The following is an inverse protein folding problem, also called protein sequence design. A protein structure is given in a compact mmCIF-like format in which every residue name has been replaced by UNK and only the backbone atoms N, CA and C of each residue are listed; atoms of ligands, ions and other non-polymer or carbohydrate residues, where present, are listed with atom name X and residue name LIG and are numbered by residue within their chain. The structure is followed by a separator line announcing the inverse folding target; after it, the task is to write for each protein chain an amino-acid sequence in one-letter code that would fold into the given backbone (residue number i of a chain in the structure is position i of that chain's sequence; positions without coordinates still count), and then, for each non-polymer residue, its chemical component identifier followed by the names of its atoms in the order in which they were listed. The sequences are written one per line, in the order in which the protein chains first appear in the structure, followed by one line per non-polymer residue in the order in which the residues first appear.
data_IF_395605539014
#
_entry.id   IF_395605539014
#
_cell.length_a   1.000
_cell.length_b   1.000
_cell.length_c   1.000
_cell.angle_alpha   90.00
_cell.angle_beta   90.00
_cell.angle_gamma   90.00
#
_symmetry.space_group_name_H-M   'P 1'
#
loop_
_entity.id
_entity.type
_entity.pdbx_description
1 polymer ?
#
# COMPACT_ATOMS: atom_id res chain seq x y z
N UNK A 1 4.14 -10.07 -8.43
CA UNK A 1 5.16 -8.95 -8.18
C UNK A 1 5.94 -10.57 -7.46
N UNK A 2 7.39 -10.87 -7.60
CA UNK A 2 7.98 -11.61 -6.65
C UNK A 2 8.71 -10.42 -5.59
N UNK A 3 8.65 -10.74 -4.67
CA UNK A 3 9.11 -9.66 -3.47
C UNK A 3 10.55 -9.98 -3.40
N UNK A 4 11.34 -10.79 -4.39
CA UNK A 4 12.49 -10.84 -3.84
C UNK A 4 13.40 -9.76 -4.47
N UNK A 5 12.95 -9.15 -5.50
CA UNK A 5 13.40 -8.12 -6.32
C UNK A 5 13.41 -6.70 -5.45
N UNK A 6 12.64 -6.57 -4.51
CA UNK A 6 12.53 -5.50 -3.43
C UNK A 6 13.25 -5.69 -2.31
N UNK A 7 13.50 -6.88 -2.01
CA UNK A 7 13.90 -7.24 -0.48
C UNK A 7 15.55 -6.93 -0.23
N UNK A 8 16.52 -7.14 -1.50
CA UNK A 8 17.40 -7.10 -1.68
C UNK A 8 18.33 -5.31 -1.19
N UNK A 9 17.35 -4.48 -1.34
CA UNK A 9 17.76 -3.02 -0.54
C UNK A 9 17.14 -3.01 0.71
N UNK A 10 16.47 -3.56 1.79
CA UNK A 10 15.66 -3.63 2.76
C UNK A 10 17.10 -4.23 4.00
N UNK A 11 17.29 -3.33 5.06
CA UNK A 11 18.51 -3.66 5.99
C UNK A 11 17.49 -3.86 7.66
N UNK A 12 16.50 -3.57 7.65
CA UNK A 12 15.73 -3.54 8.64
C UNK A 12 14.10 -3.67 8.76
N UNK A 13 13.50 -5.13 9.02
CA UNK A 13 12.06 -5.07 9.26
C UNK A 13 11.72 -4.34 10.85
N UNK A 14 11.03 -3.14 10.60
CA UNK A 14 10.34 -2.88 12.13
C UNK A 14 8.76 -3.18 12.42
N UNK A 15 8.35 -3.75 13.89
CA UNK A 15 7.52 -4.77 13.97
C UNK A 15 6.88 -4.40 15.35
N UNK A 16 5.66 -4.42 15.64
CA UNK A 16 5.47 -4.77 17.19
C UNK A 16 5.66 -6.12 17.89
N UNK A 17 5.17 -6.41 19.37
CA UNK A 17 5.51 -7.44 19.76
C UNK A 17 4.49 -8.58 19.91
N UNK A 18 2.92 -8.28 19.11
CA UNK A 18 2.28 -9.41 19.06
C UNK A 18 2.43 -10.56 18.74
N UNK A 19 2.42 -11.76 19.30
CA UNK A 19 2.25 -12.89 19.36
C UNK A 19 2.01 -13.91 18.19
N UNK A 20 2.11 -13.37 17.25
CA UNK A 20 2.11 -14.24 16.16
C UNK A 20 3.34 -14.39 15.14
N UNK A 21 4.45 -13.16 15.80
CA UNK A 21 5.58 -12.78 15.32
C UNK A 21 6.43 -13.89 15.71
N UNK A 22 6.54 -14.85 15.68
CA UNK A 22 7.13 -16.05 16.57
C UNK A 22 8.85 -16.14 15.76
N UNK A 23 9.67 -16.66 15.85
CA UNK A 23 10.92 -16.57 15.85
C UNK A 23 11.26 -17.13 14.43
N UNK A 24 10.39 -18.09 14.32
CA UNK A 24 9.97 -19.14 12.71
C UNK A 24 10.06 -17.90 11.91
N UNK A 25 8.45 -16.92 12.33
CA UNK A 25 8.34 -16.06 11.04
C UNK A 25 9.16 -15.24 10.64
N UNK A 26 10.38 -14.83 12.04
CA UNK A 26 11.87 -13.73 11.59
C UNK A 26 12.75 -14.35 10.97
N UNK A 27 12.59 -15.70 11.06
CA UNK A 27 13.83 -16.79 9.85
C UNK A 27 14.21 -16.42 8.93
N UNK A 28 13.44 -16.57 7.97
CA UNK A 28 12.73 -16.08 6.32
C UNK A 28 13.49 -14.41 6.28
N UNK A 29 13.19 -13.51 7.26
CA UNK A 29 13.92 -12.04 7.31
C UNK A 29 15.75 -11.92 7.32
N UNK A 30 15.83 -13.12 8.76
CA UNK A 30 17.41 -13.04 9.16
C UNK A 30 17.97 -13.96 7.92
N UNK A 31 17.73 -14.91 7.41
CA UNK A 31 18.42 -15.49 6.81
C UNK A 31 18.70 -14.35 4.73
N UNK A 32 17.79 -13.65 5.10
CA UNK A 32 17.89 -12.69 3.82
C UNK A 32 19.12 -11.66 4.48
N UNK A 33 19.76 -11.15 5.28
CA UNK A 33 20.26 -10.41 6.46
C UNK A 33 19.70 -9.43 6.46
N UNK A 34 18.47 -9.44 6.56
CA UNK A 34 17.66 -8.42 7.17
C UNK A 34 17.36 -8.21 8.36
N UNK A 35 17.61 -6.89 9.54
CA UNK A 35 17.59 -6.73 11.32
C UNK A 35 16.15 -6.64 11.71
N UNK A 36 16.09 -7.49 12.24
CA UNK A 36 14.35 -7.50 13.33
C UNK A 36 14.73 -6.73 14.00
N UNK A 37 14.00 -5.74 13.98
CA UNK A 37 13.79 -4.12 15.07
C UNK A 37 12.13 -4.31 15.81
N UNK A 38 12.06 -4.95 17.09
CA UNK A 38 10.73 -4.74 17.61
C UNK A 38 10.39 -3.52 18.16
N UNK A 39 9.25 -2.84 18.35
CA UNK A 39 8.93 -1.50 18.78
C UNK A 39 9.27 -1.64 19.92
N UNK A 40 9.29 -0.61 20.95
CA UNK A 40 9.61 -0.09 22.39
C UNK A 40 8.08 -0.48 23.04
N UNK A 41 8.62 -1.25 24.21
CA UNK A 41 7.51 -1.81 25.03
C UNK A 41 6.20 -0.47 25.26
N UNK A 42 4.56 -0.92 25.12
CA UNK A 42 3.93 0.42 25.44
C UNK A 42 3.68 1.22 24.69
N UNK A 43 4.74 1.75 23.42
CA UNK A 43 4.61 2.49 22.73
C UNK A 43 3.67 2.28 21.18
N UNK A 44 3.01 2.71 21.57
CA UNK A 44 1.68 2.45 19.97
C UNK A 44 2.61 3.47 18.65
N UNK A 45 3.08 4.47 19.22
CA UNK A 45 3.00 5.24 18.09
C UNK A 45 4.17 4.73 17.25
N UNK A 46 4.99 3.80 17.60
CA UNK A 46 6.04 3.13 17.07
C UNK A 46 5.76 2.23 16.00
N UNK A 47 4.33 1.59 15.94
CA UNK A 47 3.48 1.67 14.81
C UNK A 47 2.60 2.08 14.01
N UNK A 48 2.75 2.93 14.33
CA UNK A 48 1.73 4.18 13.55
C UNK A 48 1.32 4.03 12.42
N UNK A 49 2.61 3.38 11.46
CA UNK A 49 2.80 3.54 9.86
C UNK A 49 1.69 2.24 9.61
N UNK A 50 1.92 1.29 10.19
CA UNK A 50 1.21 -0.11 9.90
C UNK A 50 -0.49 0.41 10.39
N UNK A 51 -0.65 0.91 11.65
CA UNK A 51 -1.74 0.65 12.30
C UNK A 51 -2.67 2.25 11.30
N UNK A 52 -1.99 2.91 10.38
CA UNK A 52 -2.47 3.73 9.78
C UNK A 52 -2.88 3.36 8.35
N UNK A 53 -2.26 2.42 8.30
CA UNK A 53 -2.45 1.69 6.68
C UNK A 53 -3.50 0.54 6.73
N UNK A 54 -3.43 -0.09 7.80
CA UNK A 54 -5.03 -1.20 8.86
C UNK A 54 -6.10 -0.27 8.60
N UNK A 55 -6.18 1.11 9.20
CA UNK A 55 -7.36 2.10 9.04
C UNK A 55 -7.59 2.22 7.70
N UNK A 56 -6.79 2.71 6.90
CA UNK A 56 -7.01 2.83 5.34
C UNK A 56 -7.73 1.60 4.70
N UNK A 57 -7.37 0.41 4.60
CA UNK A 57 -7.63 -0.63 4.45
C UNK A 57 -8.94 -1.18 4.65
N UNK A 58 -9.29 -0.58 5.67
CA UNK A 58 -10.82 -0.67 6.45
C UNK A 58 -11.87 0.07 5.81
N UNK A 59 -11.57 1.43 6.41
CA UNK A 59 -12.63 2.87 5.62
C UNK A 59 -12.22 2.34 4.04
N UNK A 60 -11.58 2.05 3.10
CA UNK A 60 -11.56 2.49 1.90
C UNK A 60 -12.06 1.35 1.17
N UNK A 61 -12.17 0.43 1.48
CA UNK A 61 -12.09 -1.47 1.38
C UNK A 61 -12.78 -1.98 2.32
N UNK A 62 -12.39 -2.74 3.02
CA UNK A 62 -12.85 -3.79 4.06
C UNK A 62 -14.18 -3.30 4.68
N UNK A 63 -14.68 -2.50 4.63
CA UNK A 63 -15.55 -1.57 5.19
C UNK A 63 -16.81 -1.32 4.28
N UNK A 64 -16.32 -1.65 2.92
CA UNK A 64 -17.44 -1.75 1.91
C UNK A 64 -17.29 -2.89 1.04
N UNK A 65 -17.18 -3.53 1.52
CA UNK A 65 -17.15 -4.85 0.07
C UNK A 65 -17.16 -6.11 1.43
N UNK A 66 -18.15 -6.81 0.46
CA UNK A 66 -18.52 -7.89 1.39
C UNK A 66 -17.52 -9.46 0.90
N UNK A 67 -16.96 -9.75 1.63
CA UNK A 67 -15.81 -10.21 1.50
C UNK A 67 -16.52 -12.16 1.66
N UNK A 68 -16.59 -12.77 0.36
CA UNK A 68 -17.01 -14.01 0.40
C UNK A 68 -16.15 -14.85 1.02
N UNK A 69 -14.58 -15.21 0.29
CA UNK A 69 -13.67 -16.31 1.03
C UNK A 69 -12.74 -15.49 0.56
N UNK A 70 -11.38 -16.07 1.36
CA UNK A 70 -10.10 -15.62 1.25
C UNK A 70 -9.70 -15.56 -0.55
N UNK A 71 -10.34 -16.16 -1.43
CA UNK A 71 -9.38 -15.99 -2.34
C UNK A 71 -10.42 -14.53 -2.95
N UNK A 72 -11.39 -14.47 -2.83
CA UNK A 72 -12.18 -13.21 -2.94
C UNK A 72 -11.57 -11.88 -2.43
N UNK A 73 -10.82 -12.19 -1.22
CA UNK A 73 -10.44 -11.16 0.01
C UNK A 73 -8.88 -11.36 -0.72
N UNK A 74 -8.38 -12.36 -1.14
CA UNK A 74 -6.96 -11.59 -2.30
C UNK A 74 -6.86 -10.99 -3.45
N UNK A 75 -8.26 -10.99 -4.30
CA UNK A 75 -8.16 -10.58 -5.24
C UNK A 75 -8.46 -9.07 -5.00
N UNK A 76 -9.27 -8.60 -4.25
CA UNK A 76 -9.59 -7.73 -4.00
C UNK A 76 -8.69 -6.38 -3.18
N UNK A 77 -7.45 -7.58 -2.17
CA UNK A 77 -6.47 -6.49 -1.54
C UNK A 77 -5.63 -6.76 -2.56
N UNK A 78 -5.13 -7.53 -3.85
CA UNK A 78 -4.24 -7.48 -4.66
C UNK A 78 -4.80 -5.67 -5.87
N UNK A 79 -5.80 -6.19 -6.19
CA UNK A 79 -6.19 -4.61 -7.00
C UNK A 79 -6.15 -3.51 -6.21
N UNK A 80 -6.81 -3.95 -4.84
CA UNK A 80 -6.77 -2.38 -4.70
C UNK A 80 -4.97 -1.87 -3.68
N UNK A 81 -4.47 -2.74 -3.79
CA UNK A 81 -2.64 -1.96 -3.44
C UNK A 81 -2.03 -1.61 -4.75
N UNK A 82 -2.28 -2.26 -5.73
CA UNK A 82 -2.23 -1.82 -7.27
C UNK A 82 -2.28 -0.17 -7.00
N UNK A 83 -3.81 0.02 -7.08
CA UNK A 83 -4.73 1.10 -7.17
C UNK A 83 -4.03 2.34 -6.04
N UNK A 84 -3.64 1.55 -5.10
CA UNK A 84 -3.22 2.18 -3.76
C UNK A 84 -1.57 2.92 -3.93
N UNK A 85 -0.82 1.69 -4.46
CA UNK A 85 0.85 2.61 -5.08
C UNK A 85 1.26 3.37 -6.15
N UNK A 86 0.39 2.60 -7.53
CA UNK A 86 0.23 3.16 -8.73
C UNK A 86 -0.65 4.66 -9.02
N UNK A 87 -2.47 4.45 -8.68
CA UNK A 87 -2.92 6.24 -8.87
C UNK A 87 -3.85 6.50 -7.31
N UNK A 88 -3.91 6.08 -6.50
CA UNK A 88 -4.07 6.51 -5.29
C UNK A 88 -3.46 7.64 -4.83
N UNK A 89 -4.03 9.09 -5.18
CA UNK A 89 -3.33 10.34 -4.51
C UNK A 89 -3.10 10.00 -2.84
N UNK A 90 -1.93 10.60 -2.74
CA UNK A 90 -1.28 11.08 -1.12
C UNK A 90 -0.86 11.97 -0.77
N UNK A 91 -1.85 13.02 -0.19
CA UNK A 91 -1.52 14.19 0.54
C UNK A 91 -0.29 14.59 1.05
N UNK A 92 0.76 14.07 1.29
CA UNK A 92 1.80 13.76 2.06
C UNK A 92 3.24 13.47 1.00
N UNK A 93 2.50 12.96 -0.09
CA UNK A 93 3.35 13.21 -1.29
C UNK A 93 2.86 14.76 -2.22
N UNK A 94 2.32 15.19 -1.90
CA UNK A 94 1.70 16.31 -2.89
C UNK A 94 1.14 16.06 -3.99
N UNK A 95 0.13 14.96 -3.61
CA UNK A 95 -0.92 14.28 -4.57
C UNK A 95 -0.05 12.80 -5.48
N UNK A 96 1.04 12.82 -5.17
CA UNK A 96 1.75 11.55 -6.00
C UNK A 96 1.91 10.57 -5.42
N UNK A 97 1.49 9.41 -6.63
CA UNK A 97 1.22 7.88 -5.85
C UNK A 97 2.52 7.07 -5.29
N UNK A 98 2.33 6.30 -4.33
CA UNK A 98 4.06 5.81 -3.86
C UNK A 98 5.04 5.35 -5.23
N UNK A 99 4.44 5.18 -5.89
CA UNK A 99 5.76 4.59 -7.41
C UNK A 99 5.88 5.83 -7.66
N UNK A 100 5.62 7.40 -7.79
CA UNK A 100 6.36 8.11 -8.33
C UNK A 100 6.74 8.89 -7.27
N UNK A 101 7.14 8.57 -5.87
CA UNK A 101 7.91 9.06 -5.05
C UNK A 101 9.22 9.90 -5.29
N UNK A 102 9.95 9.24 -6.61
CA UNK A 102 10.94 9.36 -6.84
C UNK A 102 10.94 10.60 -8.40
N UNK A 103 9.69 10.74 -8.62
CA UNK A 103 9.52 11.40 -9.62
C UNK A 103 9.05 13.14 -9.67
N UNK A 104 9.50 13.40 -11.25
CA UNK A 104 9.11 15.08 -10.98
C UNK A 104 7.54 15.77 -10.63
N UNK A 105 7.38 16.43 -9.74
CA UNK A 105 6.14 16.91 -9.96
C UNK A 105 5.71 17.52 -11.42
N UNK A 106 4.23 16.68 -11.81
CA UNK A 106 3.93 17.47 -12.96
C UNK A 106 3.65 18.53 -13.59
N UNK A 107 3.61 19.09 -14.41
CA UNK A 107 3.25 20.70 -14.58
C UNK A 107 1.39 20.66 -14.40
N UNK A 108 0.86 21.86 -14.04
CA UNK A 108 -0.56 21.77 -13.93
C UNK A 108 -0.74 21.72 -15.61
N UNK A 109 -2.23 20.54 -16.33
CA UNK A 109 -2.47 20.36 -17.01
C UNK A 109 -3.66 21.29 -16.98
N UNK A 110 -3.86 22.32 -18.27
CA UNK A 110 -4.69 22.81 -18.61
C UNK A 110 -6.31 21.65 -19.42
N UNK A 111 -7.16 21.03 -18.51
CA UNK A 111 -7.69 19.57 -19.26
C UNK A 111 -9.24 20.35 -19.98
N UNK A 112 -9.36 21.70 -19.91
CA UNK A 112 -9.96 22.37 -21.05
C UNK A 112 -10.54 21.48 -22.70
N UNK A 113 -9.27 21.33 -22.89
CA UNK A 113 -9.19 20.92 -24.35
C UNK A 113 -8.90 19.23 -24.40
N UNK A 114 -8.97 18.40 -23.18
CA UNK A 114 -8.42 17.10 -23.12
C UNK A 114 -9.76 15.85 -23.21
N UNK A 115 -10.11 14.82 -23.17
CA UNK A 115 -10.99 13.99 -23.02
C UNK A 115 -10.28 13.57 -21.97
N UNK A 116 -11.42 13.61 -20.79
CA UNK A 116 -10.98 12.45 -19.96
C UNK A 116 -11.95 11.11 -19.91
N UNK A 117 -10.74 9.94 -19.80
CA UNK A 117 -11.47 8.63 -19.52
C UNK A 117 -11.59 7.87 -17.93
N UNK A 118 -12.57 7.47 -17.23
CA UNK A 118 -12.27 6.84 -16.27
C UNK A 118 -12.56 5.17 -16.07
N UNK A 119 -11.96 5.04 -14.98
CA UNK A 119 -11.69 3.12 -15.33
C UNK A 119 -12.15 3.17 -13.93
N UNK A 120 -13.33 2.19 -13.45
CA UNK A 120 -13.48 1.43 -12.52
C UNK A 120 -12.40 0.79 -12.23
N UNK A 121 -12.56 0.49 -10.50
CA UNK A 121 -11.63 0.16 -9.76
C UNK A 121 -12.36 -0.50 -8.71
N UNK A 122 -11.97 -1.37 -8.64
CA UNK A 122 -13.36 -2.76 -7.37
C UNK A 122 -14.67 -2.78 -8.10
N UNK A 123 -14.66 -3.00 -9.48
CA UNK A 123 -16.53 -3.37 -9.17
C UNK A 123 -17.06 -1.70 -9.57
N UNK A 124 -16.32 -0.41 -9.50
CA UNK A 124 -16.97 0.88 -9.32
C UNK A 124 -16.81 1.21 -7.78
N UNK A 125 -16.12 0.93 -7.02
CA UNK A 125 -15.84 1.51 -5.15
C UNK A 125 -15.18 3.12 -5.32
N UNK A 126 -13.88 2.87 -6.58
CA UNK A 126 -13.13 3.63 -6.88
C UNK A 126 -13.34 3.78 -8.30
N UNK A 127 -12.47 4.66 -8.25
CA UNK A 127 -11.94 5.23 -9.74
C UNK A 127 -10.54 6.09 -10.18
N UNK A 128 -10.05 5.16 -11.45
CA UNK A 128 -9.30 6.68 -12.06
C UNK A 128 -9.47 7.30 -12.72
N UNK A 129 -8.71 8.31 -13.32
CA UNK A 129 -9.20 9.51 -14.47
C UNK A 129 -7.51 9.45 -15.38
N UNK A 130 -7.71 9.44 -16.37
CA UNK A 130 -6.73 9.90 -17.18
C UNK A 130 -6.75 10.88 -18.46
N UNK A 131 -6.01 11.25 -19.27
CA UNK A 131 -6.55 12.11 -20.30
C UNK A 131 -6.13 10.95 -21.36
N UNK A 132 -7.53 11.09 -21.93
CA UNK A 132 -7.39 10.33 -23.40
C UNK A 132 -6.21 10.64 -24.43
N UNK A 133 -5.40 9.32 -24.89
CA UNK A 133 -4.59 9.55 -25.97
C UNK A 133 -5.03 10.31 -27.71
#
# INVERSE_FOLDING_TARGET
MDPGQRTASLKFLIRDRAGQFTSSSGAVFTAEGIRILASPPQASRANAICERITGTLRRELLDRVLIVNEHHLRQVLTEYLRYYNDARPHRSLGQLTPAQTDTRLPEPVNLAGHRIHRKQILGGLTHEYYIAA
#
